data_IF_072187045009
#
_entry.id   IF_072187045009
#
_cell.length_a   1.000
_cell.length_b   1.000
_cell.length_c   1.000
_cell.angle_alpha   90.00
_cell.angle_beta   90.00
_cell.angle_gamma   90.00
#
_symmetry.space_group_name_H-M   'P 1'
#
loop_
_entity.id
_entity.type
_entity.pdbx_description
1 polymer ?
#
# COMPACT_ATOMS: atom_id res chain seq x y z
N UNK A 1 -22.12 56.09 -41.59
CA UNK A 1 -20.95 55.27 -40.80
C UNK A 1 -19.95 54.90 -41.68
N UNK A 2 -18.77 55.06 -42.40
CA UNK A 2 -18.41 54.65 -44.01
C UNK A 2 -17.48 53.54 -43.00
N UNK A 3 -17.98 52.36 -43.60
CA UNK A 3 -17.10 50.90 -42.90
C UNK A 3 -15.82 50.98 -44.10
N UNK A 4 -14.58 51.40 -43.56
CA UNK A 4 -13.27 51.29 -44.19
C UNK A 4 -13.48 50.01 -44.20
N UNK A 5 -12.93 49.05 -45.11
CA UNK A 5 -12.78 47.49 -45.17
C UNK A 5 -11.32 47.63 -45.73
N UNK A 6 -10.20 48.14 -44.99
CA UNK A 6 -9.35 48.29 -46.13
C UNK A 6 -8.11 47.12 -45.49
N UNK A 7 -8.65 45.73 -45.40
CA UNK A 7 -7.38 45.26 -44.90
C UNK A 7 -6.02 45.12 -45.82
N UNK A 8 -5.98 45.70 -46.62
CA UNK A 8 -4.60 45.38 -47.43
C UNK A 8 -4.00 46.72 -46.84
N UNK A 9 -4.38 47.68 -46.16
CA UNK A 9 -3.92 48.65 -45.52
C UNK A 9 -3.45 48.33 -44.14
N UNK A 10 -4.40 47.97 -43.50
CA UNK A 10 -4.31 46.93 -42.21
C UNK A 10 -2.78 46.40 -42.48
N UNK A 11 -3.31 45.36 -43.40
CA UNK A 11 -2.03 44.31 -43.70
C UNK A 11 -0.37 44.87 -43.94
N UNK A 12 -0.26 45.96 -44.56
CA UNK A 12 0.73 47.09 -44.89
C UNK A 12 1.30 47.42 -43.12
N UNK A 13 0.46 48.10 -42.66
CA UNK A 13 0.92 48.69 -41.49
C UNK A 13 1.05 47.82 -40.59
N UNK A 14 0.66 46.55 -40.13
CA UNK A 14 0.85 45.51 -39.19
C UNK A 14 2.49 45.00 -39.67
N UNK A 15 2.80 44.57 -41.00
CA UNK A 15 4.17 44.30 -41.35
C UNK A 15 5.41 45.29 -41.19
N UNK A 16 4.85 46.74 -41.57
CA UNK A 16 5.65 47.38 -41.18
C UNK A 16 6.03 48.01 -40.01
N UNK A 17 5.43 47.62 -38.84
CA UNK A 17 5.39 47.65 -37.18
C UNK A 17 5.78 46.62 -36.84
N UNK A 18 5.82 44.87 -37.40
CA UNK A 18 6.62 44.03 -37.07
C UNK A 18 8.28 44.09 -37.41
N UNK A 19 8.08 44.56 -38.74
CA UNK A 19 9.76 45.28 -38.84
C UNK A 19 10.48 45.67 -38.07
N UNK A 20 9.85 47.02 -37.51
CA UNK A 20 10.24 48.26 -36.93
C UNK A 20 10.71 47.60 -35.44
N UNK A 21 9.57 46.59 -34.68
CA UNK A 21 9.77 46.71 -33.79
C UNK A 21 10.14 44.92 -33.36
N UNK A 22 10.78 44.46 -34.30
CA UNK A 22 11.39 43.07 -34.52
C UNK A 22 12.29 42.20 -33.12
N UNK A 23 12.78 43.13 -32.92
CA UNK A 23 13.91 43.37 -31.65
C UNK A 23 12.85 42.91 -30.26
N UNK A 24 11.72 43.92 -30.41
CA UNK A 24 11.15 43.99 -29.21
C UNK A 24 9.72 42.66 -29.04
N UNK A 25 9.46 42.29 -30.57
CA UNK A 25 8.74 41.39 -30.71
C UNK A 25 9.05 40.03 -30.43
N UNK A 26 10.78 39.67 -30.72
CA UNK A 26 11.63 38.51 -29.78
C UNK A 26 11.50 38.42 -28.89
N UNK A 27 11.87 39.17 -28.56
CA UNK A 27 12.07 39.40 -26.50
C UNK A 27 10.75 38.54 -26.10
N UNK A 28 9.66 39.54 -26.43
CA UNK A 28 8.14 39.34 -25.78
C UNK A 28 7.82 37.90 -26.06
N UNK A 29 8.14 37.28 -27.28
CA UNK A 29 7.67 35.87 -27.50
C UNK A 29 8.68 35.01 -26.75
N UNK A 30 10.50 35.41 -26.63
CA UNK A 30 11.19 34.30 -26.07
C UNK A 30 10.45 34.73 -24.51
N UNK A 31 10.02 35.87 -23.59
CA UNK A 31 9.61 35.52 -22.33
C UNK A 31 8.41 34.68 -22.13
N UNK A 32 7.51 34.99 -23.34
CA UNK A 32 6.35 33.74 -22.86
C UNK A 32 6.58 32.56 -22.95
N UNK A 33 7.63 32.07 -23.83
CA UNK A 33 8.01 30.90 -24.14
C UNK A 33 8.73 30.60 -22.56
N UNK A 34 9.87 31.50 -22.25
CA UNK A 34 10.27 31.14 -20.82
C UNK A 34 9.15 30.50 -19.94
N UNK A 35 8.48 31.72 -19.85
CA UNK A 35 7.61 31.51 -18.66
C UNK A 35 6.97 30.78 -18.86
N UNK A 36 5.72 29.95 -19.74
CA UNK A 36 5.56 28.84 -20.35
C UNK A 36 6.22 27.46 -19.49
N UNK A 37 7.47 27.61 -19.66
CA UNK A 37 8.25 26.50 -20.14
C UNK A 37 8.51 26.07 -18.46
N UNK A 38 9.16 27.68 -17.84
CA UNK A 38 8.92 27.22 -16.03
C UNK A 38 7.90 26.85 -15.68
N UNK A 39 6.75 27.27 -16.10
CA UNK A 39 5.51 26.57 -15.63
C UNK A 39 5.00 25.30 -15.70
N UNK A 40 5.15 24.78 -16.87
CA UNK A 40 5.04 23.13 -17.17
C UNK A 40 6.40 22.80 -16.44
N UNK A 41 7.11 22.56 -16.10
CA UNK A 41 8.35 22.47 -15.55
C UNK A 41 8.13 21.97 -14.09
N UNK A 42 7.52 23.29 -13.43
CA UNK A 42 7.12 23.41 -11.96
C UNK A 42 6.28 22.37 -12.14
N UNK A 43 4.54 22.63 -12.71
CA UNK A 43 3.73 21.52 -12.59
C UNK A 43 4.24 20.51 -12.51
N UNK A 44 4.54 19.48 -14.02
CA UNK A 44 5.27 18.22 -13.94
C UNK A 44 6.32 17.86 -13.13
N UNK A 45 6.91 18.63 -12.30
CA UNK A 45 8.16 18.49 -11.43
C UNK A 45 7.30 18.28 -9.87
N UNK A 46 6.55 19.28 -9.79
CA UNK A 46 5.23 18.75 -8.36
C UNK A 46 4.98 18.19 -8.50
N UNK A 47 3.98 17.66 -9.36
CA UNK A 47 3.07 16.12 -9.44
C UNK A 47 4.14 14.65 -9.26
N UNK A 48 5.36 14.55 -10.21
CA UNK A 48 6.34 13.70 -9.67
C UNK A 48 7.02 13.81 -8.60
N UNK A 49 6.65 14.55 -7.70
CA UNK A 49 7.39 14.57 -6.46
C UNK A 49 6.49 13.98 -6.00
N UNK A 50 5.30 14.55 -5.34
CA UNK A 50 3.82 14.13 -5.18
C UNK A 50 3.57 12.24 -4.98
N UNK A 51 3.73 11.91 -6.59
CA UNK A 51 3.66 10.28 -7.18
C UNK A 51 4.85 9.89 -6.48
N UNK A 52 6.03 10.39 -6.22
CA UNK A 52 7.17 9.56 -5.73
C UNK A 52 7.14 9.60 -4.53
N UNK A 53 6.59 10.66 -3.51
CA UNK A 53 6.43 10.66 -2.12
C UNK A 53 5.58 9.45 -1.64
N UNK A 54 4.34 9.41 -2.64
CA UNK A 54 3.35 8.39 -2.05
C UNK A 54 3.67 7.06 -2.51
N UNK A 55 4.32 6.88 -3.46
CA UNK A 55 5.06 5.48 -3.71
C UNK A 55 6.28 4.95 -2.71
N UNK A 56 6.78 5.91 -2.24
CA UNK A 56 7.71 5.76 -1.12
C UNK A 56 7.16 5.48 0.21
N UNK A 57 5.97 6.24 0.46
CA UNK A 57 5.21 6.18 1.81
C UNK A 57 4.33 4.92 1.58
N UNK A 58 3.78 4.43 0.54
CA UNK A 58 3.25 3.41 0.60
C UNK A 58 4.46 1.96 0.39
N UNK A 59 5.41 2.32 0.36
CA UNK A 59 6.66 0.96 0.17
C UNK A 59 6.81 0.78 1.88
N UNK A 60 7.36 2.35 3.18
CA UNK A 60 7.73 2.27 4.05
C UNK A 60 6.43 1.66 4.96
N UNK A 61 5.29 2.37 4.50
CA UNK A 61 4.13 2.08 5.65
C UNK A 61 3.53 0.18 5.41
N UNK A 62 4.25 -0.31 3.94
CA UNK A 62 3.77 -1.71 3.29
C UNK A 62 2.17 -1.42 3.38
N UNK A 63 1.22 -0.38 3.48
CA UNK A 63 -0.38 -0.22 2.94
C UNK A 63 -0.35 0.88 2.24
N UNK A 64 -1.03 0.26 0.85
CA UNK A 64 -1.85 1.20 0.01
C UNK A 64 -3.50 1.57 0.86
N UNK A 65 -3.87 1.02 1.44
CA UNK A 65 -5.26 1.63 2.06
C UNK A 65 -5.84 2.86 2.24
N UNK A 66 -6.54 3.23 2.47
CA UNK A 66 -7.00 4.55 2.89
C UNK A 66 -7.01 4.65 4.27
N UNK A 67 -7.28 3.37 5.02
CA UNK A 67 -7.18 3.39 6.56
C UNK A 67 -6.47 2.11 7.24
N UNK A 68 -5.85 2.03 8.39
CA UNK A 68 -5.92 0.55 8.86
C UNK A 68 -6.47 0.60 10.18
N UNK A 69 -6.72 -0.89 10.83
CA UNK A 69 -7.08 -1.04 11.66
C UNK A 69 -6.44 -2.04 12.06
N UNK A 70 -5.42 -2.34 13.61
CA UNK A 70 -4.31 -3.07 13.84
C UNK A 70 -4.56 -2.76 15.14
N UNK A 71 -3.50 -4.10 15.40
CA UNK A 71 -3.50 -4.50 17.02
C UNK A 71 -4.66 -4.93 17.37
N UNK A 72 -5.85 -5.71 16.69
CA UNK A 72 -6.89 -6.82 17.38
C UNK A 72 -6.53 -7.88 18.15
N UNK A 73 -7.44 -7.87 19.28
CA UNK A 73 -7.40 -9.07 19.56
C UNK A 73 -8.26 -10.18 18.77
N UNK A 74 -8.57 -11.13 19.18
CA UNK A 74 -9.14 -11.67 18.17
C UNK A 74 -10.71 -11.50 18.41
N UNK A 75 -11.12 -11.05 19.88
CA UNK A 75 -12.52 -10.77 20.04
C UNK A 75 -12.58 -8.88 19.26
N UNK A 76 -12.18 -8.04 19.44
CA UNK A 76 -11.88 -6.86 18.96
C UNK A 76 -11.80 -7.14 17.15
N UNK A 77 -10.77 -7.99 16.41
CA UNK A 77 -11.06 -8.31 15.38
C UNK A 77 -12.35 -8.67 14.97
N UNK A 78 -13.30 -9.91 15.47
CA UNK A 78 -14.48 -9.94 15.21
C UNK A 78 -15.34 -9.08 15.68
N UNK A 79 -15.38 -7.79 15.80
CA UNK A 79 -16.55 -6.67 16.49
C UNK A 79 -16.30 -5.94 15.05
N UNK A 80 -14.74 -5.73 14.90
CA UNK A 80 -14.24 -4.56 13.71
C UNK A 80 -15.06 -5.40 12.20
N UNK A 81 -14.91 -6.52 12.21
CA UNK A 81 -15.18 -7.22 10.96
C UNK A 81 -16.64 -7.05 10.57
N UNK A 82 -17.68 -7.03 11.85
CA UNK A 82 -18.87 -6.97 11.80
C UNK A 82 -19.69 -5.46 11.31
N UNK A 83 -18.81 -4.52 12.18
CA UNK A 83 -18.22 -3.17 11.68
C UNK A 83 -18.53 -3.02 10.30
N UNK A 84 -17.24 -3.48 9.74
CA UNK A 84 -16.45 -2.80 8.30
C UNK A 84 -17.39 -3.91 7.40
N UNK A 85 -18.32 -5.20 7.88
CA UNK A 85 -19.52 -5.17 6.69
C UNK A 85 -20.78 -4.72 6.68
N UNK A 86 -21.12 -3.95 7.94
CA UNK A 86 -22.05 -3.15 8.04
C UNK A 86 -22.06 -2.04 7.67
N UNK A 87 -21.24 -1.09 7.34
CA UNK A 87 -20.56 -0.01 6.63
C UNK A 87 -20.94 0.33 5.95
N UNK A 88 -21.98 1.47 5.00
CA UNK A 88 -21.96 1.65 3.52
C UNK A 88 -21.06 2.52 3.21
N UNK A 89 -20.32 2.95 3.97
CA UNK A 89 -19.35 4.19 3.15
C UNK A 89 -17.96 3.36 3.15
N UNK A 90 -17.90 2.20 3.16
CA UNK A 90 -16.80 1.04 3.11
C UNK A 90 -17.06 0.05 1.41
N UNK A 91 -15.76 0.57 0.69
CA UNK A 91 -16.05 0.06 -0.29
C UNK A 91 -15.28 -1.71 -0.27
N UNK A 92 -14.14 -1.86 0.00
CA UNK A 92 -13.55 -2.79 0.64
C UNK A 92 -12.86 -2.94 1.65
N UNK A 93 -12.34 -3.99 2.17
CA UNK A 93 -11.72 -4.13 3.12
C UNK A 93 -10.79 -5.51 3.12
N UNK A 94 -9.88 -5.37 3.81
CA UNK A 94 -8.73 -6.27 3.73
C UNK A 94 -8.45 -6.82 5.10
N UNK A 95 -8.18 -8.39 5.10
CA UNK A 95 -8.07 -8.85 6.69
C UNK A 95 -6.62 -9.54 6.60
N UNK A 96 -5.96 -9.25 7.72
CA UNK A 96 -4.52 -10.18 8.50
C UNK A 96 -4.61 -10.77 9.57
N UNK A 97 -4.13 -11.57 10.03
CA UNK A 97 -3.79 -12.24 11.25
C UNK A 97 -2.23 -12.42 11.24
N UNK A 98 -1.43 -11.23 11.83
CA UNK A 98 -0.25 -11.17 12.16
C UNK A 98 0.22 -12.66 13.57
N UNK A 99 1.32 -13.49 12.90
CA UNK A 99 1.78 -14.50 13.49
C UNK A 99 3.11 -14.59 14.53
N UNK A 100 3.44 -14.08 13.85
CA UNK A 100 5.39 -13.73 14.09
C UNK A 100 6.30 -13.64 13.23
N UNK A 101 7.49 -13.53 13.61
CA UNK A 101 8.54 -13.22 12.72
C UNK A 101 9.18 -14.39 12.44
N UNK A 102 9.92 -14.64 10.88
CA UNK A 102 10.81 -15.66 10.75
C UNK A 102 12.48 -15.61 11.08
N UNK A 103 12.64 -16.34 12.16
CA UNK A 103 14.26 -16.94 12.22
C UNK A 103 14.90 -17.43 12.24
N UNK A 104 14.75 -18.12 10.69
CA UNK A 104 15.64 -18.36 9.54
C UNK A 104 17.91 -17.80 9.25
N UNK A 105 18.22 -18.54 10.09
CA UNK A 105 19.54 -17.82 9.88
C UNK A 105 20.03 -17.50 8.22
N UNK A 106 19.12 -18.00 7.56
CA UNK A 106 19.59 -17.23 5.60
C UNK A 106 18.90 -16.35 5.78
N UNK A 107 18.03 -15.71 6.56
CA UNK A 107 17.11 -14.52 5.90
C UNK A 107 17.83 -13.33 6.85
N UNK A 108 18.30 -12.44 5.72
CA UNK A 108 19.34 -11.35 6.24
C UNK A 108 18.26 -9.79 6.34
N UNK A 109 16.57 -10.26 6.44
CA UNK A 109 15.78 -9.34 6.67
C UNK A 109 14.95 -9.87 7.28
N UNK A 110 13.81 -8.99 7.51
CA UNK A 110 12.59 -9.24 8.27
C UNK A 110 11.82 -9.62 7.79
N UNK A 111 10.80 -11.04 7.66
CA UNK A 111 10.23 -11.93 7.03
C UNK A 111 8.95 -11.85 8.01
N UNK A 112 7.34 -11.39 8.10
CA UNK A 112 6.59 -11.70 8.76
C UNK A 112 5.37 -13.01 8.20
N UNK A 113 5.05 -13.81 9.29
CA UNK A 113 4.02 -14.89 8.82
C UNK A 113 2.77 -14.13 9.06
N UNK A 114 2.05 -14.65 8.13
CA UNK A 114 0.62 -13.82 8.61
C UNK A 114 -0.21 -14.64 7.09
N UNK A 115 -1.57 -14.35 7.84
CA UNK A 115 -2.80 -14.78 6.81
C UNK A 115 -2.63 -13.19 6.01
N UNK A 116 -3.50 -13.38 4.56
CA UNK A 116 -3.78 -12.32 4.42
C UNK A 116 -5.02 -12.86 3.49
N UNK A 117 -5.84 -12.14 3.48
CA UNK A 117 -7.06 -12.07 1.95
C UNK A 117 -6.69 -11.41 0.56
N UNK A 118 -6.71 -11.64 -0.50
CA UNK A 118 -6.82 -11.07 -1.40
C UNK A 118 -6.03 -9.32 -1.58
N UNK A 119 -7.80 -8.82 -0.80
CA UNK A 119 -7.52 -7.39 -0.94
C UNK A 119 -6.53 -6.81 0.30
N UNK A 120 -5.67 -7.80 1.44
CA UNK A 120 -4.49 -7.38 2.38
C UNK A 120 -3.54 -7.58 1.69
N UNK A 121 -3.68 -8.58 0.99
CA UNK A 121 -2.23 -8.83 -0.03
C UNK A 121 -1.93 -7.84 -1.00
N UNK A 122 -3.27 -7.68 -1.35
CA UNK A 122 -2.42 -6.60 -2.36
C UNK A 122 -2.48 -4.74 -1.72
N UNK A 123 -2.64 -4.58 -0.63
CA UNK A 123 -2.71 -3.45 0.38
C UNK A 123 -0.91 -3.46 0.59
N UNK A 124 -0.51 -5.18 1.15
CA UNK A 124 0.56 -4.96 1.76
C UNK A 124 1.50 -5.11 0.09
N UNK A 125 1.22 -4.85 -0.97
CA UNK A 125 1.91 -5.07 -2.22
C UNK A 125 2.99 -6.26 -2.32
N UNK A 126 2.12 -7.36 -2.14
CA UNK A 126 2.51 -8.45 -2.04
C UNK A 126 1.64 -9.67 -2.29
N UNK A 127 0.37 -9.22 -3.43
CA UNK A 127 0.50 -10.70 -4.22
C UNK A 127 1.04 -11.13 -4.90
N UNK A 128 0.86 -12.51 -4.96
CA UNK A 128 1.04 -13.47 -6.20
C UNK A 128 1.06 -13.51 -7.05
N UNK A 129 1.97 -13.11 -7.99
CA UNK A 129 1.93 -12.80 -9.41
C UNK A 129 2.10 -14.86 -10.29
N UNK A 130 2.44 -15.55 -9.53
CA UNK A 130 2.47 -17.14 -9.85
C UNK A 130 1.79 -18.11 -8.79
N UNK A 131 1.07 -18.32 -9.24
CA UNK A 131 0.41 -19.69 -8.04
C UNK A 131 -0.97 -18.83 -7.64
N UNK A 132 -1.23 -19.07 -5.99
CA UNK A 132 -2.07 -18.21 -5.53
C UNK A 132 -2.11 -18.37 -3.88
N UNK A 133 -2.33 -17.54 -3.44
CA UNK A 133 -2.46 -17.40 -1.84
C UNK A 133 -2.83 -18.94 -0.92
N UNK A 134 -2.40 -19.07 -0.07
CA UNK A 134 -2.37 -20.39 0.47
C UNK A 134 -3.96 -20.95 0.86
N UNK A 135 -3.97 -21.71 0.66
CA UNK A 135 -5.56 -22.56 0.95
C UNK A 135 -5.73 -23.43 1.81
N UNK A 136 -4.66 -24.25 1.46
CA UNK A 136 -4.21 -25.48 3.10
C UNK A 136 -3.45 -25.08 4.05
N UNK A 137 -3.47 -25.68 5.19
CA UNK A 137 -2.40 -25.86 6.16
C UNK A 137 -0.87 -25.95 5.82
N UNK A 138 -0.95 -26.12 5.20
CA UNK A 138 0.37 -26.85 5.07
C UNK A 138 0.89 -25.66 3.22
N UNK A 139 0.06 -25.13 3.32
CA UNK A 139 1.16 -24.12 1.76
C UNK A 139 1.25 -22.74 2.27
N UNK A 140 2.31 -22.23 1.77
CA UNK A 140 2.89 -20.78 1.83
C UNK A 140 2.84 -20.37 0.51
N UNK A 141 2.81 -18.60 0.51
CA UNK A 141 3.24 -17.98 -0.46
C UNK A 141 4.35 -17.05 0.10
N UNK A 142 5.49 -16.58 -0.96
CA UNK A 142 6.26 -15.85 -0.53
C UNK A 142 7.70 -14.68 -1.23
N UNK A 143 7.89 -14.22 -1.12
CA UNK A 143 8.32 -13.39 -2.18
C UNK A 143 9.84 -14.05 -2.63
N UNK A 144 10.26 -13.54 -4.15
CA UNK A 144 11.12 -14.28 -4.20
C UNK A 144 12.47 -14.30 -3.50
N UNK A 145 12.45 -13.46 -2.70
CA UNK A 145 13.58 -12.63 -1.92
C UNK A 145 14.03 -13.74 -0.61
N UNK A 146 12.25 -14.14 -0.58
CA UNK A 146 12.82 -15.49 0.53
C UNK A 146 12.81 -16.64 -0.18
N UNK A 147 12.45 -16.55 -0.78
CA UNK A 147 12.84 -17.60 -2.12
C UNK A 147 14.86 -18.19 -2.08
N UNK A 148 14.90 -16.61 -2.79
CA UNK A 148 16.62 -16.72 -3.08
C UNK A 148 17.50 -17.14 -2.05
N UNK A 149 16.88 -16.54 -0.46
CA UNK A 149 17.84 -16.46 0.96
C UNK A 149 18.28 -17.82 1.25
N UNK A 150 16.15 -18.48 1.08
CA UNK A 150 16.50 -20.35 1.45
C UNK A 150 16.95 -20.90 0.17
N UNK A 151 17.31 -20.49 -0.50
CA UNK A 151 17.83 -21.19 -1.59
C UNK A 151 17.16 -22.28 -2.19
N UNK A 152 15.76 -22.11 -2.24
CA UNK A 152 14.46 -22.75 -2.73
C UNK A 152 13.97 -22.21 -4.36
N UNK A 153 13.94 -23.05 -4.90
CA UNK A 153 13.42 -23.03 -6.71
C UNK A 153 12.77 -21.96 -6.89
N UNK A 154 12.12 -21.65 -7.32
CA UNK A 154 11.28 -20.21 -7.87
C UNK A 154 10.07 -21.35 -8.69
N UNK A 155 9.59 -22.45 -8.31
CA UNK A 155 8.48 -23.56 -8.50
C UNK A 155 7.62 -23.98 -7.73
N UNK A 156 5.94 -23.68 -8.34
CA UNK A 156 5.48 -24.11 -7.08
C UNK A 156 5.35 -25.85 -6.94
N UNK A 157 4.67 -26.10 -5.76
CA UNK A 157 5.18 -27.06 -4.94
C UNK A 157 5.95 -27.85 -4.51
N UNK A 158 7.50 -27.15 -4.59
CA UNK A 158 8.76 -26.73 -3.85
C UNK A 158 8.55 -26.72 -2.01
N UNK A 159 9.31 -27.67 -1.55
CA UNK A 159 9.27 -27.49 -0.05
C UNK A 159 10.02 -26.79 0.16
N UNK A 160 9.39 -25.44 1.17
CA UNK A 160 10.49 -24.32 2.48
C UNK A 160 9.96 -25.06 3.88
N UNK A 161 10.95 -24.56 4.77
CA UNK A 161 10.77 -24.91 5.87
C UNK A 161 10.76 -23.39 6.42
N UNK A 162 10.07 -22.52 7.32
CA UNK A 162 10.10 -21.29 8.21
C UNK A 162 10.50 -22.33 9.62
N UNK A 163 11.44 -20.84 10.19
CA UNK A 163 11.52 -21.01 11.36
C UNK A 163 11.04 -19.69 12.01
N UNK A 164 9.69 -19.55 12.82
CA UNK A 164 9.25 -18.46 13.43
C UNK A 164 9.24 -18.32 15.14
N UNK A 165 8.87 -17.70 15.74
CA UNK A 165 8.46 -17.43 16.91
C UNK A 165 7.50 -16.52 16.93
N UNK A 166 6.54 -17.17 17.53
CA UNK A 166 5.04 -17.27 18.61
C UNK A 166 5.46 -16.35 19.85
N UNK A 167 5.48 -15.49 20.48
CA UNK A 167 6.36 -15.15 21.74
C UNK A 167 7.10 -16.20 22.16
N UNK A 168 7.34 -16.94 23.05
CA UNK A 168 8.21 -17.66 23.83
C UNK A 168 8.52 -19.02 23.11
N UNK A 169 7.95 -19.31 21.55
CA UNK A 169 7.69 -21.03 21.50
C UNK A 169 8.14 -20.60 20.21
N UNK A 170 9.61 -21.00 19.89
CA UNK A 170 10.15 -21.50 18.69
C UNK A 170 9.63 -22.46 17.52
N UNK A 171 9.53 -22.12 16.35
CA UNK A 171 8.48 -23.49 15.63
C UNK A 171 9.01 -23.53 14.16
N UNK A 172 9.32 -24.12 13.76
CA UNK A 172 10.15 -25.41 12.44
C UNK A 172 8.82 -25.64 11.91
N UNK A 173 8.18 -25.09 10.74
CA UNK A 173 7.25 -25.80 9.74
C UNK A 173 7.57 -25.87 8.35
N UNK A 174 7.10 -26.84 7.99
CA UNK A 174 7.54 -27.39 6.22
C UNK A 174 6.33 -26.94 5.62
N UNK A 175 6.77 -26.32 4.40
CA UNK A 175 5.30 -25.70 3.54
C UNK A 175 5.71 -26.03 2.60
N UNK A 176 4.43 -26.28 1.86
CA UNK A 176 4.69 -26.23 0.09
C UNK A 176 4.41 -24.59 -0.42
N UNK A 177 5.10 -24.71 -1.54
CA UNK A 177 5.06 -23.63 -1.92
C UNK A 177 3.55 -23.56 -3.05
N UNK A 178 2.68 -22.24 -2.55
CA UNK A 178 1.41 -22.15 -3.50
C UNK A 178 1.45 -21.13 -4.35
N UNK A 179 2.35 -19.68 -4.05
CA UNK A 179 2.87 -18.72 -4.78
C UNK A 179 3.65 -17.97 -4.24
N UNK A 180 4.33 -17.38 -5.26
CA UNK A 180 5.10 -16.45 -5.18
C UNK A 180 4.88 -15.13 -5.59
N UNK A 181 5.82 -14.16 -5.36
CA UNK A 181 5.92 -12.77 -6.36
C UNK A 181 7.09 -12.06 -6.28
N UNK A 182 7.60 -11.32 -6.94
CA UNK A 182 9.00 -10.01 -7.47
C UNK A 182 9.03 -9.74 -5.40
N UNK A 183 9.73 -9.85 -5.03
CA UNK A 183 9.66 -9.28 -3.66
C UNK A 183 10.66 -7.73 -3.64
N UNK A 184 10.36 -6.64 -3.26
CA UNK A 184 11.06 -5.75 -3.57
C UNK A 184 11.78 -5.42 -1.87
N UNK A 185 13.33 -4.95 -2.31
CA UNK A 185 14.19 -4.47 -1.18
C UNK A 185 13.79 -3.41 -0.59
N UNK A 186 13.21 -2.15 -1.03
CA UNK A 186 12.49 -1.11 -0.59
C UNK A 186 11.57 -1.54 0.41
N UNK A 187 10.95 -2.86 0.72
CA UNK A 187 10.10 -2.73 1.74
C UNK A 187 10.52 -3.20 3.07
N UNK A 188 10.24 -2.50 4.11
CA UNK A 188 10.33 -2.61 5.65
C UNK A 188 10.60 -3.93 5.92
N UNK A 189 9.41 -4.94 5.60
CA UNK A 189 9.82 -6.31 6.07
C UNK A 189 8.88 -7.15 4.28
N UNK A 190 9.55 -8.12 4.15
CA UNK A 190 9.07 -9.34 3.54
C UNK A 190 7.82 -10.18 4.13
N UNK A 191 6.93 -11.09 3.48
CA UNK A 191 5.77 -11.28 3.73
C UNK A 191 5.70 -13.18 3.43
N UNK A 192 5.68 -13.83 4.38
CA UNK A 192 4.83 -15.13 4.37
C UNK A 192 3.68 -15.22 4.36
N UNK A 193 2.95 -15.82 3.63
CA UNK A 193 1.50 -15.72 3.69
C UNK A 193 0.99 -17.58 3.74
N UNK A 194 0.19 -17.45 5.14
CA UNK A 194 0.02 -19.02 5.60
C UNK A 194 -1.94 -18.53 5.14
N UNK A 195 -2.18 -20.04 5.04
CA UNK A 195 -3.52 -20.19 5.47
C UNK A 195 -4.44 -19.46 6.46
N UNK A 196 -5.37 -19.13 6.18
CA UNK A 196 -6.60 -18.46 7.45
C UNK A 196 -6.93 -19.77 8.54
N UNK A 197 -6.42 -20.85 8.28
CA UNK A 197 -6.70 -22.07 9.08
C UNK A 197 -5.28 -22.21 9.57
N UNK A 198 -4.49 -22.35 9.03
CA UNK A 198 -3.11 -22.28 9.80
C UNK A 198 -2.88 -21.12 11.31
N UNK A 199 -3.45 -19.97 10.16
CA UNK A 199 -2.64 -18.86 11.49
C UNK A 199 -4.07 -18.79 12.64
N UNK A 200 -5.38 -19.12 12.56
CA UNK A 200 -6.45 -19.42 13.30
C UNK A 200 -6.07 -20.10 14.03
N UNK A 201 -5.20 -21.35 14.06
CA UNK A 201 -4.86 -22.42 15.03
C UNK A 201 -3.63 -22.17 15.93
N UNK A 202 -2.57 -21.19 15.04
CA UNK A 202 -1.38 -20.93 15.79
C UNK A 202 -1.46 -19.39 16.61
N UNK A 203 -2.61 -18.67 16.10
CA UNK A 203 -2.38 -16.95 16.49
C UNK A 203 -2.39 -16.79 18.12
N UNK A 204 -2.81 -18.11 18.50
CA UNK A 204 -2.70 -18.30 20.42
C UNK A 204 -3.91 -17.10 20.71
N UNK A 205 -3.99 -16.40 22.08
CA UNK A 205 -4.82 -15.61 22.70
C UNK A 205 -4.55 -14.68 23.03
N UNK A 206 -4.27 -13.48 22.38
CA UNK A 206 -3.70 -12.29 22.85
C UNK A 206 -4.87 -11.57 23.29
N UNK A 207 -4.17 -11.02 24.81
CA UNK A 207 -5.24 -10.01 25.22
C UNK A 207 -5.03 -8.32 24.99
N UNK A 208 -6.00 -7.92 25.36
CA UNK A 208 -5.73 -6.36 25.27
C UNK A 208 -4.68 -5.49 25.96
N UNK A 209 -4.25 -6.41 27.77
CA UNK A 209 -3.13 -6.84 28.07
C UNK A 209 -1.70 -6.62 27.56
N UNK A 210 -1.73 -7.73 26.29
CA UNK A 210 -0.53 -8.00 25.96
C UNK A 210 -0.15 -7.15 24.60
N UNK A 211 -1.04 -6.37 24.20
CA UNK A 211 -0.37 -5.37 23.61
C UNK A 211 -0.68 -4.22 23.71
N UNK A 212 -1.00 -4.31 24.98
CA UNK A 212 -0.57 -2.93 25.84
C UNK A 212 1.00 -3.20 26.57
N UNK A 213 1.45 -4.39 26.10
CA UNK A 213 3.00 -4.46 26.79
C UNK A 213 3.60 -4.95 25.31
N UNK A 214 3.15 -4.23 24.33
CA UNK A 214 3.67 -4.58 22.74
C UNK A 214 4.01 -5.62 22.33
N UNK A 215 2.88 -6.60 22.76
CA UNK A 215 2.84 -8.13 22.12
C UNK A 215 1.84 -8.06 20.86
N UNK A 216 2.52 -8.62 20.13
CA UNK A 216 1.63 -8.57 18.72
C UNK A 216 1.24 -9.86 17.97
N UNK A 217 1.56 -10.91 18.44
CA UNK A 217 1.79 -11.93 17.83
C UNK A 217 0.43 -12.95 17.96
N UNK A 218 -0.32 -13.05 17.05
CA UNK A 218 -2.10 -13.39 17.31
C UNK A 218 -2.91 -12.17 16.80
N UNK A 219 -2.55 -10.92 16.81
CA UNK A 219 -3.28 -9.97 16.55
C UNK A 219 -3.89 -9.65 14.70
N UNK A 220 -5.42 -9.32 15.07
CA UNK A 220 -6.10 -9.00 13.67
C UNK A 220 -5.70 -7.11 12.94
N UNK A 221 -5.74 -7.41 12.05
CA UNK A 221 -5.49 -6.31 10.73
C UNK A 221 -6.48 -6.07 9.82
N UNK A 222 -7.04 -4.63 9.62
CA UNK A 222 -7.89 -4.56 8.79
C UNK A 222 -7.88 -3.44 7.71
N UNK A 223 -6.78 -3.53 6.64
CA UNK A 223 -7.18 -2.65 5.71
C UNK A 223 -8.82 -2.44 4.63
N UNK A 224 -9.14 -0.97 4.98
CA UNK A 224 -10.09 0.03 4.56
C UNK A 224 -9.76 0.61 3.52
N UNK A 225 -10.97 0.54 2.23
CA UNK A 225 -10.85 1.77 1.54
C UNK A 225 -12.49 2.00 1.32
N UNK A 226 -12.63 3.48 1.58
CA UNK A 226 -13.52 3.81 1.37
C UNK A 226 -14.28 4.51 -0.20
N UNK A 227 -15.20 4.36 0.06
CA UNK A 227 -15.89 4.88 -1.93
C UNK A 227 -15.70 6.34 -1.84
N UNK A 228 -15.38 7.39 -1.01
CA UNK A 228 -15.10 8.20 -1.56
C UNK A 228 -14.17 9.15 0.12
N UNK A 229 -13.22 9.99 -0.28
CA UNK A 229 -12.72 10.12 0.79
C UNK A 229 -12.60 11.18 1.70
N UNK A 230 -14.19 11.93 1.13
CA UNK A 230 -14.58 13.32 2.12
C UNK A 230 -14.81 12.84 3.46
N UNK A 231 -14.32 13.67 4.94
CA UNK A 231 -14.84 13.18 5.91
C UNK A 231 -14.11 11.89 6.67
N UNK A 232 -12.84 11.69 6.00
CA UNK A 232 -12.19 10.24 6.37
C UNK A 232 -12.12 10.28 7.89
N UNK A 233 -11.68 11.08 8.82
CA UNK A 233 -11.72 10.97 9.99
C UNK A 233 -12.72 10.72 10.53
N UNK A 234 -13.51 11.17 10.49
CA UNK A 234 -14.87 11.23 10.80
C UNK A 234 -15.58 9.85 10.54
N UNK A 235 -15.38 9.05 9.29
CA UNK A 235 -15.97 7.80 9.06
C UNK A 235 -15.60 6.54 10.03
N UNK A 236 -13.36 6.87 10.25
CA UNK A 236 -13.19 5.74 10.44
C UNK A 236 -13.16 6.05 12.20
N UNK A 237 -13.44 7.39 12.53
CA UNK A 237 -13.89 7.15 13.98
C UNK A 237 -15.32 6.58 14.58
N UNK A 238 -16.29 6.79 13.32
CA UNK A 238 -17.30 6.09 13.41
C UNK A 238 -17.52 4.83 13.14
N UNK A 239 -16.61 4.38 12.70
CA UNK A 239 -16.42 3.02 12.33
C UNK A 239 -15.45 2.28 13.29
N UNK A 240 -14.60 2.67 14.33
CA UNK A 240 -14.36 2.35 15.58
C UNK A 240 -14.95 2.51 16.62
N UNK A 241 -15.68 3.43 16.45
CA UNK A 241 -16.68 3.57 18.06
C UNK A 241 -17.78 2.27 17.65
N UNK A 242 -18.11 2.23 16.12
CA UNK A 242 -19.25 0.74 16.14
C UNK A 242 -18.72 -0.25 16.76
N UNK A 243 -17.59 -0.58 16.40
CA UNK A 243 -16.54 -1.26 16.63
C UNK A 243 -16.15 -1.97 18.12
N UNK A 244 -16.71 -0.62 18.97
CA UNK A 244 -16.21 -0.92 20.18
C UNK A 244 -14.60 -0.59 20.66
N UNK A 245 -13.51 0.06 19.37
CA UNK A 245 -11.98 0.37 19.49
C UNK A 245 -11.34 1.45 19.75
N UNK A 246 -10.68 1.23 20.55
CA UNK A 246 -9.87 3.33 21.07
C UNK A 246 -9.25 3.52 19.71
N UNK A 247 -8.90 5.02 20.46
CA UNK A 247 -8.23 6.01 19.03
C UNK A 247 -6.79 5.00 18.77
N UNK A 248 -6.39 4.05 19.69
CA UNK A 248 -4.93 3.82 19.44
C UNK A 248 -4.64 2.42 18.59
N UNK A 249 -6.42 1.99 17.67
CA UNK A 249 -6.22 0.88 17.19
C UNK A 249 -6.40 1.05 15.32
N UNK A 250 -6.30 2.24 15.27
CA UNK A 250 -6.50 2.79 13.82
C UNK A 250 -5.32 3.93 13.44
N UNK A 251 -5.46 3.91 12.13
CA UNK A 251 -4.27 4.84 11.68
C UNK A 251 -5.22 5.15 10.17
N UNK A 252 -4.63 6.45 9.91
CA UNK A 252 -5.67 7.29 8.32
C UNK A 252 -4.33 7.06 7.30
N UNK A 253 -4.17 7.24 6.16
CA UNK A 253 -3.60 7.46 5.27
C UNK A 253 -3.73 8.60 4.45
#
# INVERSE_FOLDING_TARGET
MVRIDNKDTLRLLTNRFMKTNRKRNIIAIISIMLTALLFTALFVGSESLILSSRAMEIRQSMDASHAIVQNLTGEDGEKALKALKSDQDVERFGQSIFLGIATNPELNFQTEIRYADDNMAESFCASPTTGTLPQADNEIAVSTLVLDALQVPHKLGEKLTIIWENGDRAQADTFVLSGYWKGDKALFAQHAWVSEAYAKANCGSLTRKDIENGLDNGSYEYAVWYRNLWHLQEKTDALSKAAGLFDSDYDLK
#
